data_IF_081961453531
#
_entry.id   IF_081961453531
#
_cell.length_a   1.000
_cell.length_b   1.000
_cell.length_c   1.000
_cell.angle_alpha   90.00
_cell.angle_beta   90.00
_cell.angle_gamma   90.00
#
_symmetry.space_group_name_H-M   'P 1'
#
loop_
_entity.id
_entity.type
_entity.pdbx_description
1 polymer ?
#
# COMPACT_ATOMS: atom_id res chain seq x y z
N UNK A 1 43.39 -68.25 -14.87
CA UNK A 1 44.91 -68.51 -15.28
C UNK A 1 44.61 -66.62 -16.49
N UNK A 2 45.86 -66.01 -15.85
CA UNK A 2 47.36 -66.17 -15.74
C UNK A 2 47.94 -64.77 -14.82
N UNK A 3 47.93 -65.04 -13.91
CA UNK A 3 48.97 -64.08 -12.65
C UNK A 3 50.70 -65.34 -12.99
N UNK A 4 51.54 -64.07 -13.22
CA UNK A 4 52.79 -64.67 -13.43
C UNK A 4 53.22 -65.46 -12.12
N UNK A 5 53.48 -66.71 -11.97
CA UNK A 5 55.44 -66.98 -12.73
C UNK A 5 56.01 -66.01 -11.04
N UNK A 6 55.88 -66.49 -10.38
CA UNK A 6 56.94 -66.34 -8.88
C UNK A 6 56.73 -67.44 -8.26
N UNK A 7 57.78 -68.23 -8.44
CA UNK A 7 58.60 -69.05 -7.06
C UNK A 7 59.38 -70.60 -8.31
N UNK A 8 60.05 -70.56 -8.98
CA UNK A 8 61.33 -71.01 -8.99
C UNK A 8 62.38 -70.54 -8.24
N UNK A 9 62.77 -71.30 -6.80
CA UNK A 9 64.47 -71.39 -6.74
C UNK A 9 63.74 -71.51 -4.86
N UNK A 10 63.76 -73.10 -5.02
CA UNK A 10 64.60 -73.70 -3.60
C UNK A 10 65.04 -75.54 -3.74
N UNK A 11 66.35 -76.24 -4.40
CA UNK A 11 67.46 -76.04 -3.73
C UNK A 11 67.73 -77.56 -3.45
N UNK A 12 68.71 -77.97 -4.00
CA UNK A 12 69.41 -79.07 -4.37
C UNK A 12 69.74 -80.41 -3.18
N UNK A 13 69.93 -81.53 -3.41
CA UNK A 13 70.62 -82.61 -2.90
C UNK A 13 70.63 -82.63 -1.53
N UNK A 14 70.38 -83.85 -1.27
CA UNK A 14 71.71 -84.85 -0.29
C UNK A 14 70.48 -85.91 -0.32
N UNK A 15 71.10 -87.28 -0.57
CA UNK A 15 72.23 -88.13 -0.48
C UNK A 15 72.93 -88.58 0.46
N UNK A 16 72.67 -89.75 0.67
CA UNK A 16 73.68 -91.18 1.64
C UNK A 16 72.91 -91.99 2.25
N UNK A 17 72.99 -93.56 2.12
CA UNK A 17 73.62 -94.72 2.45
C UNK A 17 72.73 -95.23 3.97
N UNK A 18 72.76 -96.17 3.94
CA UNK A 18 73.11 -97.40 4.93
C UNK A 18 71.92 -98.18 5.46
N UNK A 19 72.25 -99.42 4.54
CA UNK A 19 72.89 -100.90 5.05
C UNK A 19 72.37 -101.24 6.20
N UNK A 20 72.16 -102.64 6.27
CA UNK A 20 72.26 -103.73 7.26
C UNK A 20 72.00 -103.79 8.44
N UNK A 21 71.00 -104.68 9.74
CA UNK A 21 70.72 -106.57 8.90
C UNK A 21 70.20 -106.92 10.17
N UNK A 22 69.24 -107.81 10.26
CA UNK A 22 68.55 -108.82 10.74
C UNK A 22 67.90 -108.79 12.19
N UNK A 23 66.91 -109.84 12.39
CA UNK A 23 67.11 -110.38 13.76
C UNK A 23 66.16 -111.77 13.15
N UNK A 24 66.91 -113.21 13.50
CA UNK A 24 66.37 -114.25 13.16
C UNK A 24 66.01 -114.84 14.52
N UNK A 25 65.16 -115.67 14.24
CA UNK A 25 63.93 -116.52 15.13
C UNK A 25 64.82 -118.07 14.76
N UNK A 26 65.29 -118.86 15.90
CA UNK A 26 66.12 -119.70 16.09
C UNK A 26 65.51 -121.24 15.94
N UNK A 27 65.52 -122.21 15.42
CA UNK A 27 65.41 -123.63 15.39
C UNK A 27 67.03 -123.89 15.65
N UNK A 28 66.18 -124.88 17.58
CA UNK A 28 67.52 -125.40 18.24
C UNK A 28 66.82 -126.99 18.72
N UNK A 29 67.43 -128.01 18.37
CA UNK A 29 67.77 -129.28 19.24
C UNK A 29 66.33 -129.55 19.95
N UNK A 30 66.28 -130.52 19.86
CA UNK A 30 67.40 -132.14 19.91
C UNK A 30 66.41 -133.71 19.03
N UNK A 31 67.56 -134.06 19.26
CA UNK A 31 67.28 -135.92 19.21
C UNK A 31 67.65 -136.44 18.00
N UNK A 32 68.59 -137.26 18.16
CA UNK A 32 68.96 -138.82 17.86
C UNK A 32 68.93 -139.37 16.49
N UNK A 33 69.78 -139.47 15.44
CA UNK A 33 70.40 -140.36 14.72
C UNK A 33 70.77 -142.02 15.10
N UNK A 34 69.47 -142.24 15.51
CA UNK A 34 70.37 -144.27 15.70
C UNK A 34 68.75 -145.18 15.13
N UNK A 35 68.69 -146.38 15.01
CA UNK A 35 69.47 -147.18 13.96
C UNK A 35 68.67 -148.32 13.30
N UNK A 36 69.27 -148.26 12.17
CA UNK A 36 68.39 -149.98 11.21
C UNK A 36 67.24 -150.47 11.57
N UNK A 37 66.16 -149.89 10.58
CA UNK A 37 65.05 -150.45 10.32
C UNK A 37 65.73 -151.36 9.35
N UNK A 38 65.36 -153.14 9.45
CA UNK A 38 65.33 -154.59 8.99
C UNK A 38 65.12 -153.91 7.45
N UNK A 39 65.83 -155.03 6.80
CA UNK A 39 65.30 -155.06 4.91
C UNK A 39 63.85 -155.32 5.39
N UNK A 40 63.23 -154.05 4.73
CA UNK A 40 61.50 -154.51 4.06
C UNK A 40 61.84 -154.59 2.88
N UNK A 41 61.56 -155.88 2.61
CA UNK A 41 61.03 -156.98 1.58
C UNK A 41 60.06 -156.24 0.84
N UNK A 42 59.58 -155.16 -0.09
CA UNK A 42 58.81 -154.81 -1.25
C UNK A 42 58.73 -155.42 -2.21
N UNK A 43 57.77 -156.05 -2.49
CA UNK A 43 57.03 -156.78 -3.92
C UNK A 43 55.68 -155.60 -3.60
N UNK A 44 56.01 -154.33 -4.96
CA UNK A 44 54.96 -153.92 -5.63
C UNK A 44 55.09 -153.41 -6.73
N UNK A 45 53.74 -153.97 -7.31
CA UNK A 45 53.70 -154.15 -8.99
C UNK A 45 53.82 -152.98 -9.56
N UNK A 46 53.86 -152.97 -11.13
CA UNK A 46 54.09 -151.89 -11.94
C UNK A 46 52.50 -151.32 -11.84
N UNK A 47 52.75 -149.78 -12.00
CA UNK A 47 52.14 -149.12 -12.20
C UNK A 47 52.55 -147.52 -12.56
N UNK A 48 53.04 -146.90 -13.68
CA UNK A 48 52.99 -145.76 -13.78
C UNK A 48 52.58 -144.66 -13.70
N UNK A 49 52.38 -143.87 -12.31
CA UNK A 49 51.36 -142.71 -12.05
C UNK A 49 51.17 -142.01 -13.11
N UNK A 50 50.53 -142.24 -14.07
CA UNK A 50 49.57 -140.81 -15.62
C UNK A 50 49.46 -139.64 -14.35
N UNK A 51 50.63 -139.03 -14.23
CA UNK A 51 50.32 -137.45 -13.59
C UNK A 51 49.84 -136.93 -15.12
N UNK A 52 48.75 -136.17 -15.21
CA UNK A 52 48.20 -135.19 -15.74
C UNK A 52 48.52 -134.11 -16.00
N UNK A 53 49.17 -134.00 -16.93
CA UNK A 53 49.56 -132.33 -17.65
C UNK A 53 49.13 -131.49 -17.34
N UNK A 54 49.56 -130.25 -16.41
CA UNK A 54 48.93 -129.32 -15.56
C UNK A 54 48.11 -128.33 -17.35
N UNK A 55 47.01 -128.26 -17.56
CA UNK A 55 46.52 -127.74 -19.07
C UNK A 55 47.60 -127.02 -19.05
N UNK A 56 47.81 -126.80 -20.45
CA UNK A 56 48.65 -125.80 -21.46
C UNK A 56 48.14 -124.01 -21.42
N UNK A 57 48.88 -123.11 -21.13
CA UNK A 57 48.78 -121.86 -20.88
C UNK A 57 47.99 -121.48 -22.54
N UNK A 58 46.60 -121.09 -22.49
CA UNK A 58 45.96 -120.48 -23.45
C UNK A 58 46.53 -119.55 -24.39
N UNK A 59 47.51 -120.09 -25.28
CA UNK A 59 47.93 -119.13 -26.38
C UNK A 59 47.12 -117.87 -26.43
N UNK A 60 47.20 -116.53 -25.51
CA UNK A 60 46.99 -115.46 -26.46
C UNK A 60 48.10 -114.84 -27.62
N UNK A 61 46.96 -114.60 -28.91
CA UNK A 61 47.94 -114.26 -29.88
C UNK A 61 48.32 -113.17 -29.70
N UNK A 62 49.78 -112.61 -29.52
CA UNK A 62 50.07 -110.97 -29.91
C UNK A 62 49.04 -110.11 -30.58
N UNK A 63 48.94 -108.93 -30.49
CA UNK A 63 47.91 -107.99 -31.28
C UNK A 63 48.44 -108.43 -32.41
N UNK A 64 48.09 -108.60 -33.45
CA UNK A 64 48.81 -107.87 -34.97
C UNK A 64 48.44 -106.98 -35.73
N UNK A 65 48.57 -105.83 -35.21
CA UNK A 65 47.94 -104.56 -36.08
C UNK A 65 49.09 -103.88 -35.90
N UNK A 66 49.53 -102.46 -36.87
CA UNK A 66 49.86 -101.60 -36.29
C UNK A 66 49.34 -100.54 -35.72
N UNK A 67 49.57 -99.95 -34.62
CA UNK A 67 48.89 -99.22 -34.21
C UNK A 67 49.11 -97.78 -34.62
N UNK A 68 48.14 -96.91 -35.39
CA UNK A 68 48.41 -96.01 -35.66
C UNK A 68 47.87 -94.53 -34.83
N UNK A 69 47.96 -93.55 -34.76
CA UNK A 69 47.76 -92.41 -34.47
C UNK A 69 47.78 -91.01 -35.36
N UNK A 70 46.58 -90.67 -35.36
CA UNK A 70 46.32 -89.44 -36.25
C UNK A 70 45.66 -88.33 -35.18
N UNK A 71 46.56 -87.76 -35.20
CA UNK A 71 46.25 -86.09 -34.61
C UNK A 71 46.48 -84.92 -35.47
N UNK A 72 44.93 -83.82 -34.66
CA UNK A 72 44.92 -82.82 -35.49
C UNK A 72 45.61 -81.89 -35.05
N UNK A 73 46.64 -81.03 -35.72
CA UNK A 73 47.57 -80.22 -35.46
C UNK A 73 46.62 -79.10 -35.27
N UNK A 74 46.74 -77.86 -34.59
CA UNK A 74 46.30 -76.77 -34.27
C UNK A 74 46.31 -75.56 -35.38
N UNK A 75 44.92 -75.17 -36.19
CA UNK A 75 45.04 -74.80 -37.41
C UNK A 75 44.81 -75.77 -38.60
N UNK A 76 44.45 -76.66 -38.46
CA UNK A 76 44.76 -77.42 -39.56
C UNK A 76 43.21 -78.13 -40.11
N UNK A 77 42.37 -77.56 -39.33
CA UNK A 77 40.81 -77.34 -39.72
C UNK A 77 40.03 -75.91 -39.57
N UNK A 78 41.04 -75.06 -39.50
CA UNK A 78 40.59 -73.58 -39.69
C UNK A 78 39.93 -73.28 -40.87
N UNK A 79 38.87 -72.64 -41.25
CA UNK A 79 38.30 -72.29 -42.07
C UNK A 79 38.04 -70.57 -42.20
N UNK A 80 38.91 -69.80 -42.63
CA UNK A 80 38.46 -68.49 -42.49
C UNK A 80 37.24 -67.95 -42.49
N UNK A 81 36.68 -68.30 -43.82
CA UNK A 81 35.43 -67.73 -44.63
C UNK A 81 34.46 -68.49 -43.45
N UNK A 82 34.35 -69.12 -43.00
CA UNK A 82 33.24 -69.22 -41.66
C UNK A 82 33.59 -69.07 -40.57
N UNK A 83 35.06 -69.07 -39.97
CA UNK A 83 35.26 -68.38 -38.58
C UNK A 83 35.01 -66.85 -38.51
N UNK A 84 35.07 -66.38 -39.74
CA UNK A 84 35.00 -64.64 -39.90
C UNK A 84 33.47 -64.02 -39.34
N UNK A 85 32.41 -65.31 -40.52
CA UNK A 85 31.01 -64.68 -40.30
C UNK A 85 30.38 -63.81 -39.05
N UNK A 86 30.61 -65.09 -38.09
CA UNK A 86 29.88 -64.31 -36.65
C UNK A 86 30.53 -62.85 -36.19
N UNK A 87 32.10 -63.34 -36.18
CA UNK A 87 33.01 -61.70 -35.98
C UNK A 87 31.96 -60.41 -37.01
N UNK A 88 32.20 -60.50 -38.14
CA UNK A 88 31.70 -59.28 -38.94
C UNK A 88 30.07 -59.33 -38.97
N UNK A 89 29.72 -60.26 -38.51
CA UNK A 89 27.92 -59.78 -38.39
C UNK A 89 28.08 -59.05 -36.84
N UNK A 90 28.81 -59.70 -35.81
CA UNK A 90 28.73 -58.39 -34.53
C UNK A 90 29.19 -57.46 -35.09
N UNK A 91 30.33 -57.19 -35.61
CA UNK A 91 30.61 -55.62 -35.96
C UNK A 91 29.73 -54.96 -36.54
N UNK A 92 29.14 -55.00 -37.92
CA UNK A 92 27.84 -54.47 -38.62
C UNK A 92 26.72 -54.52 -37.72
N UNK A 93 26.22 -55.58 -37.54
CA UNK A 93 25.13 -55.14 -36.32
C UNK A 93 25.64 -53.90 -35.42
N UNK A 94 26.61 -54.10 -34.50
CA UNK A 94 26.46 -53.16 -33.80
C UNK A 94 26.92 -51.72 -34.52
N UNK A 95 27.69 -51.32 -35.15
CA UNK A 95 28.03 -50.49 -36.22
C UNK A 95 26.61 -49.92 -36.32
N UNK A 96 25.65 -50.68 -37.31
CA UNK A 96 24.51 -49.75 -37.70
C UNK A 96 23.76 -49.45 -37.04
N UNK A 97 23.38 -50.25 -35.80
CA UNK A 97 22.69 -49.93 -34.66
C UNK A 97 23.32 -48.64 -33.72
N UNK A 98 24.61 -48.61 -33.72
CA UNK A 98 24.95 -46.93 -32.90
C UNK A 98 24.73 -46.09 -33.86
N UNK A 99 24.92 -46.68 -35.16
CA UNK A 99 24.81 -45.11 -36.20
C UNK A 99 23.04 -44.65 -36.25
N UNK A 100 22.28 -45.89 -36.42
CA UNK A 100 21.19 -45.32 -36.44
C UNK A 100 20.72 -44.91 -34.47
N UNK A 101 20.57 -45.25 -33.72
CA UNK A 101 20.68 -44.25 -32.59
C UNK A 101 21.26 -42.93 -32.18
N UNK A 102 22.15 -42.67 -32.98
CA UNK A 102 22.99 -41.18 -33.21
C UNK A 102 22.04 -39.92 -33.96
N UNK A 103 21.87 -40.68 -34.80
CA UNK A 103 21.43 -39.81 -35.83
C UNK A 103 19.89 -39.69 -35.32
N UNK A 104 18.74 -40.98 -34.67
CA UNK A 104 17.77 -40.70 -33.83
C UNK A 104 18.01 -39.60 -32.88
N UNK A 105 19.28 -39.52 -31.79
CA UNK A 105 19.18 -38.72 -30.99
C UNK A 105 19.64 -37.20 -31.50
N UNK A 106 20.16 -37.08 -32.48
CA UNK A 106 20.72 -36.02 -33.25
C UNK A 106 19.64 -35.19 -33.48
N UNK A 107 18.63 -36.41 -34.16
CA UNK A 107 17.45 -35.39 -35.02
C UNK A 107 16.26 -35.19 -33.57
N UNK A 108 16.19 -35.69 -32.83
CA UNK A 108 15.26 -35.44 -31.32
C UNK A 108 15.77 -34.19 -30.95
N UNK A 109 17.29 -33.96 -31.11
CA UNK A 109 18.24 -32.61 -30.00
C UNK A 109 17.39 -31.28 -30.73
N UNK A 110 17.91 -32.02 -32.09
CA UNK A 110 17.49 -30.79 -33.07
C UNK A 110 15.75 -29.98 -33.33
N UNK A 111 14.78 -31.00 -32.80
CA UNK A 111 13.64 -30.56 -32.62
C UNK A 111 13.25 -29.87 -31.69
N UNK A 112 13.61 -30.60 -30.27
CA UNK A 112 13.83 -29.73 -28.68
C UNK A 112 14.41 -28.20 -28.83
N UNK A 113 15.49 -28.41 -29.54
CA UNK A 113 16.12 -27.25 -29.54
C UNK A 113 15.46 -25.78 -30.43
N UNK A 114 14.56 -26.23 -31.87
CA UNK A 114 13.78 -25.58 -32.35
C UNK A 114 12.64 -25.38 -31.94
N UNK A 115 11.60 -26.09 -30.56
CA UNK A 115 10.63 -26.15 -30.02
C UNK A 115 11.46 -24.56 -29.14
N UNK A 116 11.99 -25.32 -28.34
CA UNK A 116 12.57 -24.24 -27.49
C UNK A 116 13.20 -22.68 -27.76
N UNK A 117 13.38 -22.22 -28.78
CA UNK A 117 14.30 -21.43 -29.57
C UNK A 117 12.78 -20.08 -29.42
N UNK A 118 11.65 -21.11 -30.37
CA UNK A 118 10.25 -20.95 -30.99
C UNK A 118 9.73 -20.52 -29.11
N UNK A 119 9.63 -21.27 -28.90
CA UNK A 119 8.85 -20.92 -27.30
C UNK A 119 9.55 -19.17 -26.60
N UNK A 120 10.90 -19.35 -26.26
CA UNK A 120 11.66 -18.38 -25.97
C UNK A 120 11.15 -16.93 -26.87
N UNK A 121 11.55 -17.24 -28.11
CA UNK A 121 11.31 -16.06 -29.14
C UNK A 121 9.97 -15.30 -28.83
N UNK A 122 8.66 -16.71 -28.71
CA UNK A 122 7.03 -16.02 -28.32
C UNK A 122 7.24 -15.42 -26.97
N UNK A 123 8.34 -16.00 -25.90
CA UNK A 123 7.76 -15.47 -24.50
C UNK A 123 8.56 -13.96 -24.20
N UNK A 124 10.00 -14.11 -24.91
CA UNK A 124 10.31 -12.61 -24.99
C UNK A 124 8.98 -11.33 -25.93
N UNK A 125 8.64 -11.85 -26.83
CA UNK A 125 8.03 -10.97 -27.30
C UNK A 125 6.66 -10.41 -26.52
N UNK A 126 5.93 -11.81 -25.93
CA UNK A 126 4.82 -11.37 -24.57
C UNK A 126 5.84 -10.55 -23.46
N UNK A 127 6.78 -10.68 -22.85
CA UNK A 127 7.56 -9.95 -22.50
C UNK A 127 7.63 -8.32 -22.53
N UNK A 128 7.85 -8.29 -23.77
CA UNK A 128 8.06 -6.75 -24.26
C UNK A 128 6.64 -5.95 -24.51
N UNK A 129 5.92 -7.16 -25.21
CA UNK A 129 3.83 -6.57 -24.87
C UNK A 129 3.57 -5.81 -23.70
N UNK A 130 4.01 -6.97 -22.69
CA UNK A 130 3.40 -6.92 -21.40
C UNK A 130 4.43 -5.70 -20.84
N UNK A 131 5.62 -5.11 -20.35
CA UNK A 131 6.23 -4.13 -20.07
C UNK A 131 5.75 -2.91 -20.82
N UNK A 132 5.30 -2.97 -22.07
CA UNK A 132 4.74 -1.71 -22.42
C UNK A 132 3.11 -1.54 -21.94
N UNK A 133 2.77 -2.24 -21.89
CA UNK A 133 1.08 -1.95 -21.67
C UNK A 133 1.28 -1.77 -19.93
N UNK A 134 1.80 -2.41 -19.61
CA UNK A 134 2.31 -1.84 -17.88
C UNK A 134 2.68 -0.03 -17.72
N UNK A 135 3.86 0.38 -18.36
CA UNK A 135 4.25 1.65 -18.70
C UNK A 135 2.91 2.26 -19.28
N UNK A 136 1.90 2.11 -19.74
CA UNK A 136 1.10 2.70 -20.30
C UNK A 136 -0.20 2.89 -19.72
N UNK A 137 -0.17 1.74 -18.27
CA UNK A 137 -1.26 1.72 -17.42
C UNK A 137 -0.67 2.69 -16.58
N UNK A 138 1.05 2.26 -16.58
CA UNK A 138 1.41 3.55 -15.11
C UNK A 138 0.93 4.75 -15.55
N UNK A 139 1.20 5.34 -16.91
CA UNK A 139 1.00 6.87 -17.28
C UNK A 139 -0.66 7.34 -17.17
N UNK A 140 -1.02 6.09 -17.43
CA UNK A 140 -2.62 6.63 -17.48
C UNK A 140 -3.07 6.72 -15.53
N UNK A 141 -2.56 6.03 -14.99
CA UNK A 141 -2.90 6.16 -13.15
C UNK A 141 -2.30 7.33 -12.85
N UNK A 142 -1.72 7.72 -13.11
CA UNK A 142 -0.31 9.00 -12.49
C UNK A 142 -1.43 10.45 -13.24
N UNK A 143 -2.01 10.03 -14.09
CA UNK A 143 -2.87 11.18 -14.91
C UNK A 143 -4.01 11.35 -14.14
N UNK A 144 -4.65 10.20 -14.03
CA UNK A 144 -5.74 9.51 -13.48
C UNK A 144 -6.08 10.50 -11.87
N UNK A 145 -5.04 9.77 -11.37
CA UNK A 145 -5.18 10.89 -9.89
C UNK A 145 -4.50 12.43 -10.08
N UNK A 146 -3.67 12.78 -10.76
CA UNK A 146 -3.41 13.96 -11.04
C UNK A 146 -4.95 14.96 -11.19
N UNK A 147 -5.24 14.52 -12.30
CA UNK A 147 -6.93 14.91 -12.14
C UNK A 147 -7.94 14.73 -11.13
N UNK A 148 -7.81 13.54 -10.65
CA UNK A 148 -9.10 13.67 -8.94
C UNK A 148 -8.15 14.56 -8.11
N UNK A 149 -7.10 14.83 -7.80
CA UNK A 149 -6.34 15.84 -7.55
C UNK A 149 -6.91 16.89 -7.53
N UNK A 150 -6.88 17.44 -8.73
CA UNK A 150 -7.12 19.14 -9.25
C UNK A 150 -8.48 19.31 -8.93
N UNK A 151 -9.62 18.47 -9.36
CA UNK A 151 -10.82 18.49 -9.18
C UNK A 151 -11.57 18.38 -7.64
N UNK A 152 -10.91 17.44 -6.80
CA UNK A 152 -10.63 17.89 -5.34
C UNK A 152 -10.50 19.39 -4.60
N UNK A 153 -9.66 20.04 -5.10
CA UNK A 153 -8.91 21.10 -5.27
C UNK A 153 -9.91 21.89 -5.40
N UNK A 154 -10.24 21.77 -6.92
CA UNK A 154 -11.52 22.74 -7.38
C UNK A 154 -13.41 22.50 -6.62
N UNK A 155 -13.14 21.89 -6.10
CA UNK A 155 -14.38 21.12 -5.13
C UNK A 155 -14.64 22.03 -3.98
N UNK A 156 -13.14 21.89 -3.41
CA UNK A 156 -13.45 22.65 -2.31
C UNK A 156 -13.05 23.80 -2.38
N UNK A 157 -12.72 25.01 -3.04
CA UNK A 157 -12.60 26.12 -3.56
C UNK A 157 -13.77 26.76 -4.13
N UNK A 158 -14.48 25.68 -4.41
CA UNK A 158 -16.08 25.90 -4.93
C UNK A 158 -16.55 26.08 -3.60
N UNK A 159 -16.51 25.29 -2.59
CA UNK A 159 -17.50 25.14 -1.47
C UNK A 159 -17.12 26.10 -0.53
N UNK A 160 -15.82 26.80 -0.62
CA UNK A 160 -14.93 27.74 0.21
C UNK A 160 -16.12 29.15 -0.26
N UNK A 161 -15.60 29.43 -1.85
CA UNK A 161 -16.52 30.55 -2.63
C UNK A 161 -17.57 30.52 -2.18
N UNK A 162 -18.49 29.12 -2.38
CA UNK A 162 -19.89 29.88 -2.30
C UNK A 162 -20.43 29.91 -0.95
N UNK A 163 -19.80 29.19 0.21
CA UNK A 163 -20.13 29.98 1.59
C UNK A 163 -20.04 31.23 1.58
N UNK A 164 -18.53 31.82 1.12
CA UNK A 164 -18.37 33.58 1.37
C UNK A 164 -19.40 34.36 0.34
N UNK A 165 -19.74 33.72 -0.52
CA UNK A 165 -20.98 34.28 -1.31
C UNK A 165 -22.41 34.46 -0.66
N UNK A 166 -22.41 33.32 0.25
CA UNK A 166 -23.55 33.09 1.28
C UNK A 166 -23.69 33.87 2.42
N UNK A 167 -22.06 33.74 2.80
CA UNK A 167 -22.28 34.91 4.31
C UNK A 167 -22.54 36.42 3.87
N UNK A 168 -21.99 36.48 2.91
CA UNK A 168 -22.02 38.19 2.23
C UNK A 168 -23.59 38.56 1.87
N UNK A 169 -24.14 37.68 1.21
CA UNK A 169 -25.22 37.87 0.90
C UNK A 169 -26.33 38.00 1.97
N UNK A 170 -26.22 37.11 3.18
CA UNK A 170 -27.05 36.91 4.24
C UNK A 170 -26.54 38.82 4.99
N UNK A 171 -24.87 39.01 5.17
CA UNK A 171 -24.72 40.14 6.03
C UNK A 171 -25.14 41.34 5.35
N UNK A 172 -25.53 41.40 3.86
CA UNK A 172 -25.96 42.47 2.95
C UNK A 172 -27.40 42.96 3.19
N UNK A 173 -28.33 41.38 3.22
CA UNK A 173 -29.80 41.12 3.96
C UNK A 173 -30.07 41.99 5.18
N UNK A 174 -28.82 41.34 6.02
CA UNK A 174 -29.29 41.64 7.04
C UNK A 174 -28.97 43.21 7.72
N UNK A 175 -27.83 43.76 6.92
CA UNK A 175 -27.54 45.29 7.21
C UNK A 175 -28.79 46.07 6.27
N UNK A 176 -29.37 45.59 5.28
CA UNK A 176 -30.30 46.23 4.64
C UNK A 176 -31.89 46.81 5.70
N UNK A 177 -31.77 45.73 6.34
CA UNK A 177 -33.10 46.01 7.28
C UNK A 177 -32.82 46.30 8.27
N UNK A 178 -31.83 46.06 9.23
CA UNK A 178 -31.07 46.69 10.44
C UNK A 178 -31.09 47.77 10.29
N UNK A 179 -30.26 48.47 9.25
CA UNK A 179 -30.30 49.80 9.02
C UNK A 179 -31.13 50.72 9.32
N UNK A 180 -32.09 50.62 8.60
CA UNK A 180 -33.60 51.43 8.70
C UNK A 180 -34.43 51.57 9.71
N UNK A 181 -33.86 50.37 10.61
CA UNK A 181 -34.48 50.06 11.88
C UNK A 181 -33.81 50.83 13.17
N UNK A 182 -32.18 50.70 12.76
CA UNK A 182 -31.68 51.50 13.84
C UNK A 182 -32.16 52.90 13.83
N UNK A 183 -31.91 52.96 12.47
CA UNK A 183 -32.28 55.02 11.94
C UNK A 183 -33.83 55.33 12.77
N UNK A 184 -34.20 54.47 12.39
CA UNK A 184 -35.54 55.29 12.87
C UNK A 184 -35.98 54.74 14.57
N UNK A 185 -35.35 53.78 14.86
CA UNK A 185 -35.48 53.87 16.61
C UNK A 185 -34.87 55.01 17.35
N UNK A 186 -33.48 55.33 16.60
CA UNK A 186 -32.34 56.32 16.92
C UNK A 186 -33.30 57.64 16.73
N UNK A 187 -34.24 58.19 15.59
CA UNK A 187 -34.80 59.27 15.37
C UNK A 187 -35.82 58.96 16.38
N UNK A 188 -36.86 58.08 16.86
CA UNK A 188 -37.84 58.62 17.65
C UNK A 188 -37.16 58.83 19.11
N UNK A 189 -36.31 58.35 19.20
CA UNK A 189 -35.54 58.19 20.66
C UNK A 189 -35.09 59.98 20.95
N UNK A 190 -34.88 60.63 19.42
CA UNK A 190 -35.11 61.96 19.47
C UNK A 190 -33.20 62.27 19.65
N UNK A 191 -32.37 61.12 19.21
CA UNK A 191 -30.61 61.73 19.14
C UNK A 191 -30.61 61.94 17.57
N UNK A 192 -31.22 62.24 16.90
CA UNK A 192 -31.33 62.59 15.44
C UNK A 192 -31.96 63.83 15.24
N UNK A 193 -31.49 64.88 15.99
CA UNK A 193 -31.80 66.42 15.91
C UNK A 193 -31.91 67.50 14.55
N UNK A 194 -32.59 68.47 14.26
CA UNK A 194 -31.95 69.08 13.34
C UNK A 194 -31.27 70.38 14.34
N UNK A 195 -29.87 70.77 14.05
CA UNK A 195 -29.15 71.58 14.47
C UNK A 195 -29.37 73.15 14.89
N UNK A 196 -30.45 73.66 13.72
CA UNK A 196 -31.09 74.84 13.74
C UNK A 196 -32.25 74.89 14.34
N UNK A 197 -33.06 73.78 15.15
CA UNK A 197 -34.35 74.34 15.62
C UNK A 197 -33.66 73.77 16.87
N UNK A 198 -32.93 72.80 17.18
CA UNK A 198 -32.09 73.08 18.47
C UNK A 198 -31.42 74.42 18.84
N UNK A 199 -31.14 75.23 18.15
CA UNK A 199 -30.34 76.55 18.24
C UNK A 199 -31.54 76.92 18.53
N UNK A 200 -32.68 77.48 17.66
CA UNK A 200 -33.67 78.13 18.06
C UNK A 200 -34.33 78.19 19.57
N UNK A 201 -34.64 76.49 20.07
CA UNK A 201 -35.17 76.04 21.51
C UNK A 201 -34.52 76.52 22.00
N UNK A 202 -32.80 76.09 22.10
CA UNK A 202 -32.26 76.73 23.04
C UNK A 202 -31.32 77.58 23.06
N UNK A 203 -31.18 78.91 22.27
CA UNK A 203 -30.61 80.04 22.02
C UNK A 203 -31.79 81.16 21.76
N UNK A 204 -32.44 81.46 20.81
CA UNK A 204 -33.34 82.04 20.75
C UNK A 204 -34.84 82.15 21.43
N UNK A 205 -35.19 81.11 21.55
CA UNK A 205 -36.69 80.99 22.69
C UNK A 205 -36.32 81.60 23.95
N UNK A 206 -35.29 81.25 24.71
CA UNK A 206 -35.15 81.82 25.85
C UNK A 206 -34.53 83.84 25.87
N UNK A 207 -34.01 83.48 25.00
CA UNK A 207 -33.21 85.11 24.52
C UNK A 207 -34.74 85.88 24.25
N UNK A 208 -35.66 85.94 23.53
CA UNK A 208 -37.06 85.98 22.95
C UNK A 208 -37.76 86.04 24.31
N UNK A 209 -37.95 85.46 24.96
CA UNK A 209 -38.30 85.57 26.53
C UNK A 209 -38.03 86.25 27.25
N UNK A 210 -36.49 85.87 27.90
CA UNK A 210 -36.15 87.40 28.51
C UNK A 210 -36.06 88.99 27.90
N UNK A 211 -36.34 88.82 26.59
CA UNK A 211 -36.56 90.53 26.11
C UNK A 211 -37.73 90.97 26.17
N UNK A 212 -38.79 89.79 26.05
CA UNK A 212 -40.07 90.11 26.16
C UNK A 212 -40.55 90.25 27.82
N UNK A 213 -40.20 89.84 28.29
CA UNK A 213 -39.63 89.91 30.14
C UNK A 213 -39.25 91.43 30.73
N UNK A 214 -37.78 91.59 30.12
CA UNK A 214 -37.56 92.85 29.90
C UNK A 214 -38.44 94.20 29.72
N UNK A 215 -39.22 94.00 28.66
CA UNK A 215 -39.99 94.68 28.24
C UNK A 215 -41.21 95.39 28.79
N UNK A 216 -41.99 93.97 29.31
CA UNK A 216 -43.10 94.16 30.42
C UNK A 216 -42.39 94.87 31.97
N UNK A 217 -41.31 94.54 32.56
CA UNK A 217 -40.47 95.17 33.54
C UNK A 217 -40.28 96.19 33.34
N UNK A 218 -39.71 96.87 32.23
CA UNK A 218 -40.07 98.41 31.74
C UNK A 218 -41.16 99.14 31.96
N UNK A 219 -42.07 98.45 31.30
CA UNK A 219 -43.80 98.67 31.32
C UNK A 219 -44.32 99.04 33.15
N UNK A 220 -43.88 98.23 33.36
CA UNK A 220 -44.45 97.95 34.79
C UNK A 220 -43.66 99.00 35.64
N UNK A 221 -42.62 99.26 35.68
CA UNK A 221 -41.39 100.46 36.18
C UNK A 221 -42.03 101.40 35.98
N UNK A 222 -42.26 102.06 34.47
CA UNK A 222 -43.08 103.17 34.07
C UNK A 222 -44.46 103.51 34.58
N UNK A 223 -45.37 102.25 35.00
CA UNK A 223 -46.32 102.41 35.46
C UNK A 223 -46.28 102.66 37.02
N UNK A 224 -45.51 102.43 37.66
CA UNK A 224 -45.22 102.34 38.93
C UNK A 224 -45.02 104.05 39.17
N UNK A 225 -44.15 104.63 38.64
CA UNK A 225 -42.94 106.07 38.01
C UNK A 225 -44.44 106.74 38.25
N UNK A 226 -45.31 106.30 37.24
CA UNK A 226 -46.45 107.16 36.91
C UNK A 226 -47.22 107.26 37.61
N UNK A 227 -47.81 105.84 39.22
CA UNK A 227 -49.17 105.84 39.74
C UNK A 227 -47.62 106.54 40.98
N UNK A 228 -46.94 106.41 41.14
CA UNK A 228 -45.97 107.81 42.33
C UNK A 228 -45.89 109.29 41.86
N UNK A 229 -45.50 109.82 40.68
CA UNK A 229 -46.07 111.05 40.37
C UNK A 229 -47.57 111.31 40.57
N UNK A 230 -48.73 110.68 40.19
CA UNK A 230 -50.09 110.66 40.32
C UNK A 230 -50.15 111.01 42.07
N UNK A 231 -49.63 109.89 42.57
CA UNK A 231 -49.64 110.34 44.18
C UNK A 231 -49.10 111.46 44.77
N UNK A 232 -48.14 111.97 44.05
CA UNK A 232 -47.26 113.46 44.65
C UNK A 232 -48.08 114.31 44.11
N UNK A 233 -49.14 114.09 43.03
CA UNK A 233 -49.61 115.57 42.39
C UNK A 233 -50.82 115.64 43.33
N UNK A 234 -51.60 114.70 44.00
CA UNK A 234 -52.88 114.25 44.17
C UNK A 234 -52.28 114.28 45.70
N UNK A 235 -51.59 114.54 46.85
CA UNK A 235 -50.62 114.89 47.99
C UNK A 235 -50.48 116.64 47.84
N UNK A 236 -50.01 117.44 46.51
CA UNK A 236 -49.55 118.36 46.44
C UNK A 236 -51.29 119.62 46.44
N UNK A 237 -51.95 118.54 45.60
CA UNK A 237 -53.35 119.27 45.64
C UNK A 237 -53.80 119.16 46.19
N UNK A 238 -54.14 118.61 47.42
CA UNK A 238 -55.03 118.40 48.51
C UNK A 238 -56.70 118.20 48.46
N UNK A 239 -56.24 116.66 47.60
CA UNK A 239 -57.71 116.07 47.14
C UNK A 239 -57.86 115.09 47.95
N UNK A 240 -58.62 114.89 49.12
CA UNK A 240 -58.44 113.37 49.81
C UNK A 240 -59.45 112.23 49.10
N UNK A 241 -60.22 112.50 48.01
CA UNK A 241 -60.89 111.02 47.09
C UNK A 241 -60.15 111.00 45.71
N UNK A 242 -59.18 110.23 45.78
CA UNK A 242 -58.95 109.19 44.50
C UNK A 242 -58.63 107.92 44.67
N UNK A 243 -60.09 106.96 44.21
CA UNK A 243 -60.30 105.51 44.70
C UNK A 243 -59.71 105.33 43.35
N UNK A 244 -58.47 104.47 42.89
CA UNK A 244 -57.96 103.85 41.69
C UNK A 244 -58.98 102.41 41.99
N UNK A 245 -59.77 101.98 40.81
CA UNK A 245 -60.17 100.40 40.72
C UNK A 245 -59.15 100.14 39.47
N UNK A 246 -59.00 98.45 39.79
CA UNK A 246 -57.86 97.93 39.06
C UNK A 246 -58.38 97.50 37.70
N UNK A 247 -57.50 97.07 36.79
CA UNK A 247 -57.95 96.99 35.22
C UNK A 247 -58.55 95.49 35.32
N UNK A 248 -59.72 95.20 34.24
CA UNK A 248 -60.45 94.01 34.19
C UNK A 248 -59.35 93.71 33.04
N UNK A 249 -58.96 92.05 32.24
CA UNK A 249 -58.35 91.80 31.42
C UNK A 249 -58.73 92.41 30.12
N UNK A 250 -60.31 92.40 30.08
CA UNK A 250 -60.77 92.41 28.56
C UNK A 250 -61.07 93.50 27.32
N UNK A 251 -60.97 94.79 28.39
CA UNK A 251 -61.07 95.87 27.79
C UNK A 251 -60.55 97.33 28.68
N UNK A 252 -59.60 97.58 27.70
CA UNK A 252 -58.77 98.43 27.42
C UNK A 252 -59.70 100.04 27.80
N UNK A 253 -60.24 100.40 29.35
CA UNK A 253 -60.53 101.45 29.07
C UNK A 253 -60.51 102.22 30.33
N UNK A 254 -59.85 102.92 30.28
CA UNK A 254 -60.00 103.70 32.11
C UNK A 254 -60.94 104.95 32.11
N UNK A 255 -61.39 105.00 33.28
CA UNK A 255 -63.01 106.40 33.56
C UNK A 255 -62.15 106.69 34.73
N UNK A 256 -61.79 108.27 34.71
CA UNK A 256 -61.71 108.27 35.86
C UNK A 256 -62.12 110.04 35.91
N UNK A 257 -63.04 110.09 37.11
CA UNK A 257 -64.44 111.23 37.66
C UNK A 257 -63.76 111.45 38.76
N UNK A 258 -63.25 113.32 37.94
CA UNK A 258 -62.94 113.80 39.47
C UNK A 258 -64.42 114.95 39.41
N UNK A 259 -64.52 115.09 40.57
CA UNK A 259 -66.02 115.99 41.36
C UNK A 259 -66.06 116.97 40.21
N UNK A 260 -66.90 117.51 39.66
CA UNK A 260 -67.13 118.99 38.97
C UNK A 260 -66.83 119.23 37.68
N UNK A 261 -66.44 118.36 36.78
CA UNK A 261 -65.98 118.39 35.06
C UNK A 261 -65.88 117.02 34.68
N UNK A 262 -67.13 116.98 34.47
CA UNK A 262 -67.29 115.64 32.90
C UNK A 262 -66.38 116.09 31.47
N UNK A 263 -65.12 115.45 31.55
CA UNK A 263 -64.33 115.52 30.52
C UNK A 263 -64.41 114.08 29.74
N UNK A 264 -65.80 114.00 28.79
CA UNK A 264 -65.44 112.74 27.67
C UNK A 264 -64.27 113.34 26.72
N UNK A 265 -63.87 112.32 26.74
CA UNK A 265 -62.12 112.35 25.54
C UNK A 265 -63.03 111.03 24.65
N UNK A 266 -63.81 111.72 23.67
CA UNK A 266 -64.47 110.84 22.17
C UNK A 266 -62.91 110.72 21.75
N UNK A 267 -63.11 109.09 21.12
CA UNK A 267 -61.76 108.09 20.45
C UNK A 267 -61.57 109.20 19.03
N UNK A 268 -60.14 109.70 18.85
CA UNK A 268 -59.79 109.42 17.27
C UNK A 268 -59.47 108.45 16.91
N UNK A 269 -60.08 107.94 16.20
CA UNK A 269 -60.10 105.96 15.13
C UNK A 269 -58.48 106.65 14.88
N UNK A 270 -58.13 105.59 15.13
CA UNK A 270 -56.12 104.98 14.42
C UNK A 270 -56.95 104.36 13.01
N UNK A 271 -55.86 104.57 12.68
CA UNK A 271 -56.38 104.26 10.93
C UNK A 271 -55.95 102.60 10.79
N UNK A 272 -56.69 101.97 10.33
CA UNK A 272 -56.48 100.57 9.87
C UNK A 272 -55.12 100.36 9.21
N UNK A 273 -54.06 100.06 9.52
CA UNK A 273 -53.10 98.97 8.28
C UNK A 273 -53.47 98.44 7.89
N UNK A 274 -53.94 97.86 6.45
CA UNK A 274 -53.54 96.55 5.42
C UNK A 274 -52.59 95.95 6.32
N UNK A 275 -52.73 94.68 6.46
CA UNK A 275 -52.39 93.82 6.73
C UNK A 275 -51.49 92.79 5.30
N UNK A 276 -50.17 92.81 5.13
CA UNK A 276 -49.74 92.08 4.28
C UNK A 276 -50.57 90.79 3.71
N UNK A 277 -50.66 90.97 1.99
CA UNK A 277 -51.59 89.61 1.08
C UNK A 277 -50.41 88.74 1.51
N UNK A 278 -50.44 87.64 1.90
CA UNK A 278 -50.15 86.07 1.97
C UNK A 278 -49.67 85.51 0.39
N UNK A 279 -48.09 85.61 0.21
CA UNK A 279 -47.63 85.10 -1.07
C UNK A 279 -47.34 83.79 -0.76
N UNK A 280 -48.48 82.73 -1.76
CA UNK A 280 -48.25 81.56 -2.10
C UNK A 280 -46.70 81.53 -2.43
N UNK A 281 -46.30 80.34 -1.82
CA UNK A 281 -45.11 79.59 -2.21
C UNK A 281 -46.23 77.91 -2.37
N UNK A 282 -45.56 77.48 -3.71
CA UNK A 282 -45.57 76.26 -3.91
C UNK A 282 -45.07 75.19 -2.66
#
# INVERSE_FOLDING_TARGET
>A
AVELIRYASATSQDLFQSSVVHSFSPKKLYLEELSDHPEDASVGCQTDAFLDKPATPLFIPAKSGKDVATQIEEGELFHFDTEVQPVLEVLIGKTMEQALLEVLEEEELASLRAQQRAFQELRNAELVEVQRLEEQERRHREEKVRRLKQQREVLENERVIAEKIAARGFAQQYLADLLPSVYNTLREQGYFYDPVQRDIETGFLPWLMAEVDNALEKREIALTVLDSEFRILCFLLNIDNLYFYTRTPEKNTYIVVLDGIKLQRTRHKRENYPRTPEKLRN
#
